data_IF_660855204461
#
_entry.id   IF_660855204461
#
_cell.length_a   1.000
_cell.length_b   1.000
_cell.length_c   1.000
_cell.angle_alpha   90.00
_cell.angle_beta   90.00
_cell.angle_gamma   90.00
#
_symmetry.space_group_name_H-M   'P 1'
#
loop_
_entity.id
_entity.type
_entity.pdbx_description
1 polymer ?
#
# COMPACT_ATOMS: atom_id res chain seq x y z
N UNK A 1 19.52 14.49 -10.69
CA UNK A 1 18.15 14.78 -11.18
C UNK A 1 17.74 13.69 -10.49
N UNK A 2 17.04 13.67 -8.82
CA UNK A 2 16.44 12.64 -8.47
C UNK A 2 14.95 12.22 -8.84
N UNK A 3 15.25 10.81 -9.45
CA UNK A 3 13.95 10.22 -9.81
C UNK A 3 13.66 9.44 -8.81
N UNK A 4 12.79 10.03 -7.49
CA UNK A 4 12.80 8.57 -6.79
C UNK A 4 10.98 8.38 -7.36
N UNK A 5 10.88 7.08 -7.26
CA UNK A 5 9.87 6.39 -7.46
C UNK A 5 8.40 6.32 -6.43
N UNK A 6 7.40 6.55 -6.78
CA UNK A 6 6.28 6.64 -6.14
C UNK A 6 5.77 4.83 -5.36
N UNK A 7 5.69 4.70 -4.13
CA UNK A 7 5.13 3.02 -4.19
C UNK A 7 4.52 3.03 -3.28
N UNK A 8 3.04 1.74 -3.82
CA UNK A 8 1.99 2.01 -2.72
C UNK A 8 2.04 0.28 -2.11
N UNK A 9 2.19 0.71 -0.72
CA UNK A 9 1.64 -0.87 -0.40
C UNK A 9 -0.01 -0.76 0.40
N UNK A 10 -0.73 -1.84 0.20
CA UNK A 10 -2.20 -2.14 0.47
C UNK A 10 -1.83 -2.87 1.67
N UNK A 11 -2.48 -2.66 3.03
CA UNK A 11 -2.11 -3.23 3.96
C UNK A 11 -3.94 -3.00 4.83
N UNK A 12 -5.07 -3.20 4.48
CA UNK A 12 -6.14 -2.48 5.35
C UNK A 12 -7.11 -4.06 5.53
N UNK A 13 -6.16 -5.03 5.99
CA UNK A 13 -6.71 -5.96 7.17
C UNK A 13 -6.64 -5.72 8.82
N UNK A 14 -6.82 -6.90 9.09
CA UNK A 14 -6.88 -7.03 11.17
C UNK A 14 -5.56 -7.44 11.62
N UNK A 15 -5.63 -7.15 13.00
CA UNK A 15 -4.10 -7.07 13.66
C UNK A 15 -3.20 -8.14 13.45
N UNK A 16 -3.92 -9.18 13.68
CA UNK A 16 -2.90 -10.51 13.18
C UNK A 16 -2.32 -10.43 11.84
N UNK A 17 -2.99 -10.52 10.95
CA UNK A 17 -2.48 -10.07 9.82
C UNK A 17 -0.93 -9.28 9.21
N UNK A 18 -1.55 -8.02 10.30
CA UNK A 18 -0.37 -6.92 10.29
C UNK A 18 1.00 -7.38 11.00
N UNK A 19 1.39 -8.09 11.79
CA UNK A 19 2.23 -8.80 12.99
C UNK A 19 2.64 -9.45 12.06
N UNK A 20 2.10 -10.31 11.50
CA UNK A 20 2.77 -11.62 9.79
C UNK A 20 3.51 -10.87 8.70
N UNK A 21 2.91 -9.31 8.36
CA UNK A 21 3.07 -8.33 7.40
C UNK A 21 4.60 -7.78 7.70
N UNK A 22 4.79 -7.50 9.05
CA UNK A 22 5.41 -6.22 9.72
C UNK A 22 7.20 -6.28 8.78
N UNK A 23 7.59 -7.49 9.30
CA UNK A 23 9.21 -7.87 8.35
C UNK A 23 8.58 -7.96 6.64
N UNK A 24 8.01 -7.77 6.13
CA UNK A 24 7.86 -7.53 4.52
C UNK A 24 7.96 -6.41 4.12
N UNK A 25 6.67 -5.29 5.26
CA UNK A 25 6.73 -3.83 4.67
C UNK A 25 7.69 -3.44 5.32
N UNK A 26 8.75 -3.35 6.51
CA UNK A 26 9.65 -2.71 6.70
C UNK A 26 11.23 -3.40 5.96
N UNK A 27 10.93 -4.72 5.07
CA UNK A 27 12.00 -4.69 3.88
C UNK A 27 11.46 -3.66 3.23
N UNK A 28 10.34 -3.18 2.35
CA UNK A 28 10.28 -2.52 1.81
C UNK A 28 10.58 -1.16 2.01
N UNK A 29 10.22 -0.75 2.69
CA UNK A 29 10.35 0.36 3.24
C UNK A 29 12.01 0.36 3.67
N UNK A 30 12.88 -0.18 3.80
CA UNK A 30 14.31 -0.05 3.83
C UNK A 30 15.15 -0.16 2.63
N UNK A 31 14.18 -1.04 1.77
CA UNK A 31 15.00 -0.76 0.50
C UNK A 31 14.50 0.30 -0.41
N UNK A 32 13.94 1.30 0.04
CA UNK A 32 12.90 1.97 -0.94
C UNK A 32 13.55 3.62 -0.13
N UNK A 33 14.93 3.80 0.56
CA UNK A 33 14.57 4.63 1.10
C UNK A 33 14.42 6.17 0.80
N UNK A 34 14.75 6.12 -0.63
CA UNK A 34 14.90 7.50 -1.16
C UNK A 34 13.03 7.68 -2.20
N UNK A 35 12.78 6.79 -2.05
CA UNK A 35 11.49 6.17 -2.62
C UNK A 35 10.24 7.14 -2.12
N UNK A 36 9.53 7.69 -2.09
CA UNK A 36 7.83 7.79 -1.91
C UNK A 36 6.91 6.85 -1.38
N UNK A 37 6.54 6.32 0.21
CA UNK A 37 5.85 4.80 -0.25
C UNK A 37 4.71 5.54 0.56
N UNK A 38 3.69 5.32 0.14
CA UNK A 38 2.03 5.35 0.57
C UNK A 38 1.62 4.26 1.39
N UNK A 39 1.49 4.03 2.22
CA UNK A 39 0.68 2.39 2.84
C UNK A 39 -1.19 2.98 3.15
N UNK A 40 -1.98 2.13 2.79
CA UNK A 40 -3.19 2.03 3.15
C UNK A 40 -3.40 0.90 4.24
N UNK A 41 -3.76 1.87 5.67
CA UNK A 41 -3.83 1.00 6.65
C UNK A 41 -5.72 0.73 6.49
N UNK A 42 -6.30 -0.03 7.87
CA UNK A 42 -7.16 -0.47 7.73
C UNK A 42 -7.56 0.46 9.03
N UNK A 43 -8.90 0.92 9.56
CA UNK A 43 -8.82 1.63 10.71
C UNK A 43 -8.86 0.83 11.50
N UNK A 44 -8.68 -0.26 11.50
CA UNK A 44 -9.00 -1.47 12.59
C UNK A 44 -7.28 -1.56 13.57
N UNK A 45 -6.22 -1.14 12.45
CA UNK A 45 -5.26 -1.24 12.90
C UNK A 45 -4.71 0.06 13.18
N UNK A 46 -5.64 0.91 12.92
CA UNK A 46 -4.77 2.57 12.81
C UNK A 46 -3.48 3.06 13.64
N UNK A 47 -4.04 2.29 15.28
CA UNK A 47 -3.18 2.49 16.56
C UNK A 47 -1.69 1.79 16.10
N UNK A 48 -1.48 1.24 15.05
CA UNK A 48 -0.16 0.56 14.42
C UNK A 48 0.45 1.01 13.79
N UNK A 49 0.43 2.42 13.56
CA UNK A 49 1.03 3.32 12.85
C UNK A 49 2.26 3.62 12.84
N UNK A 50 2.32 3.44 14.12
CA UNK A 50 3.78 4.09 14.36
C UNK A 50 4.93 3.38 14.15
N UNK A 51 4.75 1.57 14.01
CA UNK A 51 5.46 1.10 12.97
C UNK A 51 6.16 1.48 11.58
N UNK A 52 5.40 2.46 11.05
CA UNK A 52 6.11 2.83 9.66
C UNK A 52 6.42 4.03 9.79
N UNK A 53 6.57 5.08 10.83
CA UNK A 53 6.95 6.27 10.98
C UNK A 53 8.00 6.51 10.25
N UNK A 54 8.41 6.49 9.05
CA UNK A 54 9.40 7.18 8.18
C UNK A 54 9.43 8.07 7.40
N UNK A 55 10.42 9.41 7.36
CA UNK A 55 10.67 10.34 6.39
C UNK A 55 9.73 10.21 5.22
N UNK A 56 9.87 9.06 4.40
CA UNK A 56 9.22 9.15 3.05
C UNK A 56 8.36 8.28 3.40
N UNK A 57 7.49 7.84 4.35
CA UNK A 57 6.33 6.96 4.21
C UNK A 57 5.38 7.91 4.58
N UNK A 58 3.99 7.42 4.05
CA UNK A 58 2.77 8.49 4.16
C UNK A 58 1.96 7.31 4.21
N UNK A 59 0.95 7.44 5.69
CA UNK A 59 -0.21 6.18 5.83
C UNK A 59 -1.68 7.37 5.55
N UNK A 60 -2.20 6.23 4.91
CA UNK A 60 -3.97 6.86 4.86
C UNK A 60 -5.08 5.86 5.34
N UNK A 61 -5.37 6.13 6.28
CA UNK A 61 -6.40 5.30 6.81
C UNK A 61 -7.93 4.74 5.92
N UNK A 62 -8.06 4.07 5.32
CA UNK A 62 -8.88 3.61 5.35
C UNK A 62 -10.06 2.25 5.70
N UNK A 63 -11.27 2.10 4.87
CA UNK A 63 -12.10 1.03 5.96
C UNK A 63 -11.48 -0.64 5.51
N UNK A 64 -11.92 -1.39 6.68
CA UNK A 64 -12.23 -2.33 6.23
C UNK A 64 -11.75 -2.78 4.80
N UNK A 65 -13.54 -2.98 4.77
CA UNK A 65 -13.84 -2.84 3.56
C UNK A 65 -13.88 -1.46 2.75
N UNK A 66 -13.26 -1.23 1.93
CA UNK A 66 -13.48 0.16 1.28
C UNK A 66 -14.87 0.12 0.42
N UNK A 67 -15.31 1.52 0.84
CA UNK A 67 -16.17 2.11 0.37
C UNK A 67 -15.94 2.55 -0.86
N UNK A 68 -16.81 2.60 -1.67
CA UNK A 68 -17.10 3.01 -3.06
C UNK A 68 -16.21 3.91 -3.54
N UNK A 69 -16.44 5.16 -2.69
CA UNK A 69 -15.31 6.42 -3.13
C UNK A 69 -13.97 6.63 -2.09
N UNK A 70 -13.74 4.94 -1.73
CA UNK A 70 -12.32 5.33 -1.14
C UNK A 70 -12.04 4.36 -2.45
N UNK A 71 -12.91 3.45 -2.59
CA UNK A 71 -12.20 2.54 -4.44
C UNK A 71 -11.47 3.55 -5.48
N UNK A 72 -12.55 4.95 -5.85
CA UNK A 72 -12.17 5.69 -6.70
C UNK A 72 -11.59 6.52 -6.30
N UNK A 73 -11.17 7.10 -4.96
CA UNK A 73 -10.47 7.89 -4.69
C UNK A 73 -8.57 7.19 -5.24
N UNK A 74 -8.72 6.11 -4.65
CA UNK A 74 -7.00 4.15 -4.71
C UNK A 74 -7.19 4.65 -6.15
N UNK A 75 -8.11 4.85 -7.04
CA UNK A 75 -7.81 4.60 -8.77
C UNK A 75 -7.78 5.88 -9.13
N UNK A 76 -7.81 6.87 -8.46
CA UNK A 76 -7.41 8.07 -9.15
C UNK A 76 -6.32 8.84 -8.88
N UNK A 77 -6.09 8.12 -7.37
CA UNK A 77 -4.94 8.54 -6.90
C UNK A 77 -3.23 8.12 -7.98
N UNK A 78 -3.76 6.24 -8.06
CA UNK A 78 -2.95 6.35 -8.84
C UNK A 78 -2.49 6.56 -10.25
N UNK A 79 -3.99 6.97 -10.94
CA UNK A 79 -4.20 7.38 -12.04
C UNK A 79 -3.51 8.80 -12.52
N UNK A 80 -3.42 9.42 -11.34
CA UNK A 80 -3.10 10.97 -11.95
C UNK A 80 -1.65 11.23 -11.17
N UNK A 81 -1.33 10.10 -10.65
CA UNK A 81 0.19 9.55 -9.97
C UNK A 81 1.09 8.85 -10.41
N UNK A 82 2.52 9.51 -11.10
CA UNK A 82 3.47 8.15 -11.64
C UNK A 82 3.76 7.35 -11.04
N UNK A 83 3.18 6.04 -10.63
CA UNK A 83 3.42 4.71 -9.25
C UNK A 83 4.17 4.13 -10.16
N UNK A 84 5.42 3.76 -9.41
CA UNK A 84 6.39 3.07 -10.18
C UNK A 84 5.88 1.38 -9.40
N UNK A 85 5.20 1.29 -8.78
CA UNK A 85 5.02 -0.39 -8.18
C UNK A 85 4.11 -0.27 -6.69
N UNK A 86 3.19 -1.82 -7.23
CA UNK A 86 1.90 -1.64 -6.02
C UNK A 86 2.54 -2.78 -4.97
N UNK A 87 2.32 -2.76 -3.73
CA UNK A 87 2.31 -4.10 -3.41
C UNK A 87 0.99 -4.43 -2.61
N UNK A 88 0.52 -5.45 -2.63
CA UNK A 88 -0.71 -6.11 -2.53
C UNK A 88 -0.49 -6.87 -1.45
N UNK A 89 -0.26 -6.59 -0.19
CA UNK A 89 -0.56 -7.57 1.37
C UNK A 89 -1.98 -7.87 1.62
N UNK A 90 -3.17 -7.45 0.92
CA UNK A 90 -3.90 -7.95 1.80
C UNK A 90 -4.81 -8.07 0.38
N UNK A 91 -5.00 -9.48 0.65
CA UNK A 91 -5.82 -9.92 -0.61
C UNK A 91 -7.08 -9.51 -0.66
N UNK A 92 -7.66 -7.98 -1.72
CA UNK A 92 -8.90 -7.93 -1.75
C UNK A 92 -9.55 -7.93 -3.32
N UNK A 93 -10.13 -8.19 -3.60
CA UNK A 93 -10.40 -8.20 -5.07
C UNK A 93 -10.21 -6.59 -5.65
N UNK A 94 -10.94 -6.22 -5.00
CA UNK A 94 -10.56 -4.73 -5.66
C UNK A 94 -8.82 -4.35 -6.26
N UNK A 95 -7.97 -4.62 -5.37
CA UNK A 95 -6.59 -4.75 -5.34
C UNK A 95 -6.19 -5.58 -6.60
N UNK A 96 -6.73 -6.99 -6.55
CA UNK A 96 -6.44 -7.58 -8.15
C UNK A 96 -6.78 -7.27 -9.16
N UNK A 97 -7.53 -6.27 -9.29
CA UNK A 97 -8.44 -6.16 -10.63
C UNK A 97 -7.88 -4.78 -10.69
N UNK A 98 -7.05 -4.08 -10.55
CA UNK A 98 -5.81 -2.88 -10.59
C UNK A 98 -4.89 -3.14 -11.72
N UNK A 99 -4.10 -4.14 -11.85
CA UNK A 99 -3.20 -4.56 -12.82
C UNK A 99 -3.65 -4.67 -14.15
N UNK A 100 -4.99 -4.72 -14.36
CA UNK A 100 -6.00 -4.68 -15.63
C UNK A 100 -5.89 -3.39 -16.07
N UNK A 101 -6.16 -2.34 -15.60
CA UNK A 101 -6.50 -0.93 -15.47
C UNK A 101 -4.76 -0.28 -16.33
N UNK A 102 -3.99 -0.65 -14.90
CA UNK A 102 -2.30 0.10 -14.66
C UNK A 102 -1.26 -0.84 -15.59
N UNK A 103 -1.24 -1.43 -16.37
CA UNK A 103 -0.26 -1.96 -16.93
C UNK A 103 1.12 -2.37 -16.88
N UNK A 104 1.43 -0.73 -17.01
CA UNK A 104 3.19 0.10 -16.63
C UNK A 104 3.39 -0.15 -15.46
N UNK A 105 2.28 -0.36 -14.32
CA UNK A 105 3.18 -0.16 -12.90
C UNK A 105 3.43 -2.15 -12.53
N UNK A 106 4.63 -1.83 -11.90
CA UNK A 106 4.82 -3.22 -11.79
C UNK A 106 3.94 -3.75 -9.50
N UNK A 107 3.05 -4.48 -9.98
CA UNK A 107 2.40 -5.29 -9.20
C UNK A 107 2.96 -6.67 -8.17
N UNK A 108 2.80 -6.30 -7.22
CA UNK A 108 3.39 -7.82 -6.25
C UNK A 108 2.62 -8.23 -5.37
N UNK A 109 2.29 -9.14 -5.31
CA UNK A 109 1.32 -9.82 -3.96
C UNK A 109 2.12 -10.64 -3.30
N UNK A 110 1.72 -10.81 -2.03
CA UNK A 110 2.31 -11.47 -1.02
C UNK A 110 1.23 -12.42 -0.41
N UNK A 111 1.65 -13.51 -0.28
CA UNK A 111 0.48 -14.75 0.03
C UNK A 111 1.55 -15.15 1.44
N UNK A 112 0.99 -14.41 2.48
CA UNK A 112 0.89 -15.40 3.89
C UNK A 112 0.12 -16.21 4.56
N UNK A 113 0.83 -17.11 4.40
CA UNK A 113 -0.03 -18.41 5.17
C UNK A 113 0.39 -18.64 6.24
#
# INVERSE_FOLDING_TARGET
>A
MNSYKKIIIFKNDAVGDLVQSLRAINNIIHHNKQNEILIYLSERIKNFDFFFKFKNVKIKIVKYDLTFKEKLSIFFNIFNNKIYSIYILTPKNFYFYLPLFFRKIKFYALCIR
#
